data_IF_177394827178
#
_entry.id   IF_177394827178
#
_cell.length_a   1.000
_cell.length_b   1.000
_cell.length_c   1.000
_cell.angle_alpha   90.00
_cell.angle_beta   90.00
_cell.angle_gamma   90.00
#
_symmetry.space_group_name_H-M   'P 1'
#
loop_
_entity.id
_entity.type
_entity.pdbx_description
1 polymer ?
#
# COMPACT_ATOMS: atom_id res chain seq x y z
N UNK A 1 28.15 -26.31 3.77
CA UNK A 1 26.92 -26.09 3.92
C UNK A 1 25.82 -26.73 4.86
N UNK A 2 26.29 -28.19 5.19
CA UNK A 2 25.08 -28.58 6.07
C UNK A 2 25.20 -28.37 7.54
N UNK A 3 26.23 -27.64 7.62
CA UNK A 3 26.03 -27.54 9.38
C UNK A 3 25.18 -26.27 9.63
N UNK A 4 24.69 -25.67 8.53
CA UNK A 4 23.92 -24.23 9.01
C UNK A 4 22.29 -24.79 9.30
N UNK A 5 21.94 -26.24 8.13
CA UNK A 5 20.85 -26.71 7.98
C UNK A 5 20.15 -27.40 9.30
N UNK A 6 21.23 -28.61 10.16
CA UNK A 6 21.18 -29.10 11.49
C UNK A 6 21.36 -27.88 12.59
N UNK A 7 22.16 -26.54 12.49
CA UNK A 7 21.52 -25.63 13.62
C UNK A 7 20.09 -25.03 13.58
N UNK A 8 19.79 -24.68 12.12
CA UNK A 8 18.48 -24.14 12.32
C UNK A 8 17.11 -25.22 12.19
N UNK A 9 17.74 -26.30 12.33
CA UNK A 9 16.56 -27.41 12.75
C UNK A 9 16.42 -27.75 14.04
N UNK A 10 17.69 -27.70 14.70
CA UNK A 10 17.64 -27.45 16.50
C UNK A 10 16.56 -26.34 17.20
N UNK A 11 16.48 -25.20 16.36
CA UNK A 11 15.89 -23.85 16.97
C UNK A 11 14.14 -23.70 16.27
N UNK A 12 13.80 -24.68 15.68
CA UNK A 12 12.28 -24.85 14.96
C UNK A 12 11.90 -24.17 14.16
N UNK A 13 12.74 -23.56 13.43
CA UNK A 13 12.46 -22.74 12.48
C UNK A 13 11.66 -23.19 10.98
N UNK A 14 10.83 -22.94 11.07
CA UNK A 14 9.41 -23.65 10.59
C UNK A 14 9.69 -23.54 8.63
N UNK A 15 10.01 -22.38 8.12
CA UNK A 15 10.53 -21.57 6.43
C UNK A 15 12.26 -21.51 6.54
N UNK A 16 12.84 -21.78 5.86
CA UNK A 16 14.17 -21.32 5.58
C UNK A 16 14.38 -21.03 4.06
N UNK A 17 14.73 -19.98 3.36
CA UNK A 17 14.89 -19.38 2.01
C UNK A 17 16.27 -18.94 1.93
N UNK A 18 17.59 -19.06 0.78
CA UNK A 18 18.34 -18.75 0.66
C UNK A 18 18.35 -18.55 -0.98
N UNK A 19 18.60 -17.03 -1.09
CA UNK A 19 18.88 -16.26 -2.62
C UNK A 19 19.76 -16.07 -2.81
N UNK A 20 20.50 -16.51 -4.10
CA UNK A 20 21.61 -15.87 -4.56
C UNK A 20 21.37 -14.92 -5.60
N UNK A 21 21.65 -13.74 -5.27
CA UNK A 21 21.37 -12.60 -6.52
C UNK A 21 22.20 -12.91 -7.66
N UNK A 22 24.18 -13.24 -7.83
CA UNK A 22 25.11 -13.14 -8.59
C UNK A 22 24.30 -14.59 -9.53
N UNK A 23 23.56 -15.82 -9.22
CA UNK A 23 22.98 -16.63 -10.13
C UNK A 23 21.25 -16.72 -10.02
N UNK A 24 20.96 -15.91 -9.77
CA UNK A 24 19.09 -15.65 -9.77
C UNK A 24 19.16 -17.21 -9.46
N UNK A 25 19.18 -17.77 -8.30
CA UNK A 25 19.28 -19.14 -7.90
C UNK A 25 18.62 -19.05 -6.26
N UNK A 26 17.25 -19.59 -6.18
CA UNK A 26 16.46 -19.92 -5.07
C UNK A 26 16.24 -20.89 -4.60
N UNK A 27 16.83 -21.14 -3.52
CA UNK A 27 16.74 -22.35 -2.69
C UNK A 27 15.98 -22.28 -1.22
N UNK A 28 14.33 -23.34 -1.22
CA UNK A 28 13.72 -22.99 -0.01
C UNK A 28 13.96 -24.08 0.98
N UNK A 29 13.61 -24.32 2.43
CA UNK A 29 13.28 -25.38 3.00
C UNK A 29 11.75 -25.26 3.80
N UNK A 30 11.15 -26.00 3.57
CA UNK A 30 10.16 -26.35 4.87
C UNK A 30 10.23 -26.96 5.84
N UNK A 31 10.19 -26.85 7.58
CA UNK A 31 9.67 -28.44 8.25
C UNK A 31 8.80 -29.09 8.02
N UNK A 32 9.10 -30.13 8.14
CA UNK A 32 8.58 -31.33 8.35
C UNK A 32 8.78 -31.93 9.70
N UNK A 33 7.65 -33.15 9.81
CA UNK A 33 7.79 -33.70 11.73
C UNK A 33 9.42 -34.13 12.13
N UNK A 34 10.41 -34.07 11.79
CA UNK A 34 11.77 -34.38 12.29
C UNK A 34 13.15 -33.70 11.40
N UNK A 35 12.66 -32.68 10.49
CA UNK A 35 13.76 -31.90 9.87
C UNK A 35 13.05 -30.62 8.73
N UNK A 36 14.48 -30.04 8.15
CA UNK A 36 13.95 -29.27 6.91
C UNK A 36 14.11 -29.57 5.88
N UNK A 37 13.13 -30.14 4.80
CA UNK A 37 12.55 -30.62 3.84
C UNK A 37 12.93 -29.34 2.75
N UNK A 38 13.56 -29.38 1.60
CA UNK A 38 13.76 -28.92 0.33
C UNK A 38 12.80 -28.73 -0.11
N UNK A 39 12.08 -27.75 -0.84
CA UNK A 39 11.22 -27.60 -1.90
C UNK A 39 11.89 -27.61 -3.20
N UNK A 40 11.00 -28.54 -3.71
CA UNK A 40 11.37 -28.72 -5.14
C UNK A 40 11.39 -27.44 -5.96
N UNK A 41 10.43 -27.03 -6.26
CA UNK A 41 9.87 -25.91 -6.52
C UNK A 41 9.72 -24.66 -6.10
N UNK A 42 10.59 -23.79 -6.70
CA UNK A 42 10.40 -22.65 -5.77
C UNK A 42 10.01 -21.41 -6.68
N UNK A 43 9.93 -21.55 -7.88
CA UNK A 43 9.30 -20.58 -8.36
C UNK A 43 7.77 -20.77 -8.39
N UNK A 44 6.97 -19.85 -8.21
CA UNK A 44 5.28 -19.96 -7.93
C UNK A 44 5.09 -20.61 -6.62
N UNK A 45 5.96 -21.15 -5.58
CA UNK A 45 6.01 -21.29 -4.33
C UNK A 45 5.61 -20.32 -3.53
N UNK A 46 4.35 -20.69 -2.60
CA UNK A 46 3.61 -19.81 -1.96
C UNK A 46 3.98 -20.23 -0.39
N UNK A 47 4.26 -18.90 0.51
CA UNK A 47 4.44 -19.72 2.00
C UNK A 47 3.74 -19.93 2.45
N UNK A 48 3.64 -21.44 3.17
CA UNK A 48 2.24 -21.51 3.98
C UNK A 48 2.17 -20.34 5.63
N UNK A 49 3.46 -19.90 5.90
CA UNK A 49 3.17 -19.03 7.09
C UNK A 49 3.20 -17.46 6.85
N UNK A 50 3.85 -16.79 6.05
CA UNK A 50 3.57 -15.70 5.67
C UNK A 50 2.80 -15.57 4.25
N UNK A 51 2.35 -16.31 3.77
CA UNK A 51 1.42 -16.60 2.44
C UNK A 51 1.88 -14.95 1.71
N UNK A 52 3.11 -15.02 0.86
CA UNK A 52 4.03 -14.39 0.10
C UNK A 52 4.24 -15.43 -0.96
N UNK A 53 3.99 -15.07 -2.16
CA UNK A 53 4.26 -15.69 -3.25
C UNK A 53 5.97 -15.60 -3.87
N UNK A 54 6.32 -16.74 -4.18
CA UNK A 54 8.15 -16.21 -4.74
C UNK A 54 8.12 -16.86 -6.28
N UNK A 55 8.29 -15.83 -6.97
CA UNK A 55 8.64 -15.41 -8.30
C UNK A 55 9.81 -15.38 -9.12
N UNK A 56 10.99 -16.24 -9.66
CA UNK A 56 11.65 -16.45 -9.54
C UNK A 56 11.54 -16.22 -11.51
N UNK A 57 11.94 -14.69 -11.49
CA UNK A 57 12.42 -14.35 -13.38
C UNK A 57 13.52 -14.67 -13.85
N UNK A 58 13.75 -14.22 -15.19
CA UNK A 58 14.85 -14.38 -15.56
C UNK A 58 15.82 -13.50 -15.15
N UNK A 59 15.72 -12.32 -14.35
CA UNK A 59 16.64 -10.87 -13.99
C UNK A 59 16.81 -11.24 -12.41
N UNK A 60 15.61 -11.96 -11.67
CA UNK A 60 15.42 -11.35 -9.97
C UNK A 60 14.64 -12.05 -9.94
N UNK A 61 14.69 -12.21 -8.43
CA UNK A 61 13.38 -12.78 -7.34
C UNK A 61 12.32 -11.81 -7.27
N UNK A 62 11.30 -11.86 -7.72
CA UNK A 62 10.19 -10.89 -7.38
C UNK A 62 9.49 -12.06 -6.08
N UNK A 63 8.94 -10.95 -4.53
CA UNK A 63 8.24 -11.77 -3.82
C UNK A 63 6.73 -11.03 -4.19
N UNK A 64 5.93 -11.27 -3.91
CA UNK A 64 4.40 -10.82 -4.10
C UNK A 64 4.16 -11.17 -2.62
N UNK A 65 3.44 -10.27 -1.90
CA UNK A 65 2.29 -10.05 -0.71
C UNK A 65 0.81 -10.76 -0.84
N UNK A 66 0.59 -11.31 0.16
CA UNK A 66 -0.92 -11.62 0.15
C UNK A 66 -2.01 -11.14 -0.55
N UNK A 67 -1.47 -10.13 -0.48
CA UNK A 67 -2.56 -9.02 -1.57
C UNK A 67 -2.26 -9.32 -2.80
N UNK A 68 -1.32 -10.01 -3.54
CA UNK A 68 -1.27 -10.34 -4.72
C UNK A 68 -0.23 -8.86 -5.38
N UNK A 69 -0.04 -8.29 -4.27
CA UNK A 69 1.13 -7.14 -4.73
C UNK A 69 2.65 -7.25 -4.68
N UNK A 70 3.04 -7.13 -5.89
CA UNK A 70 4.58 -7.02 -5.43
C UNK A 70 5.47 -6.27 -4.33
N UNK A 71 6.30 -7.12 -3.89
CA UNK A 71 7.24 -6.44 -2.88
C UNK A 71 8.08 -5.21 -3.70
N UNK A 72 7.83 -3.94 -3.32
CA UNK A 72 8.75 -3.05 -3.99
C UNK A 72 10.04 -2.20 -3.44
N UNK A 73 11.10 -1.97 -4.15
CA UNK A 73 11.84 -1.33 -3.38
C UNK A 73 11.41 -0.35 -2.32
N UNK A 74 11.75 -0.42 -1.10
CA UNK A 74 11.57 0.54 -0.11
C UNK A 74 11.49 2.08 -0.59
N UNK A 75 12.99 2.67 -1.00
CA UNK A 75 12.54 3.62 -1.51
C UNK A 75 11.28 4.28 -2.37
N UNK A 76 10.68 3.14 -3.29
CA UNK A 76 9.96 3.46 -4.27
C UNK A 76 8.35 3.49 -3.79
N UNK A 77 8.14 2.75 -2.45
CA UNK A 77 7.06 2.89 -1.38
C UNK A 77 7.10 3.97 -1.22
N UNK A 78 8.30 4.86 -0.25
CA UNK A 78 8.53 5.71 0.59
C UNK A 78 8.03 6.94 -0.25
N UNK A 79 8.43 6.78 -1.83
CA UNK A 79 8.47 8.15 -2.52
C UNK A 79 6.45 8.11 -3.18
N UNK A 80 6.34 6.91 -2.67
CA UNK A 80 4.42 7.13 -3.19
C UNK A 80 3.65 7.34 -2.27
N UNK A 81 4.33 7.17 -0.81
CA UNK A 81 3.33 7.53 0.51
C UNK A 81 3.72 8.54 0.72
N UNK A 82 4.48 9.31 0.01
CA UNK A 82 4.79 11.02 0.26
C UNK A 82 3.63 11.67 -0.99
N UNK A 83 4.13 11.14 -1.98
CA UNK A 83 2.90 11.59 -2.79
C UNK A 83 1.65 11.43 -2.84
N UNK A 84 1.40 10.68 -2.05
CA UNK A 84 0.17 10.54 -1.76
C UNK A 84 -0.49 11.33 -0.76
N UNK A 85 0.52 11.33 0.50
CA UNK A 85 0.14 12.45 1.47
C UNK A 85 0.04 13.83 1.03
N UNK A 86 0.89 14.25 0.09
CA UNK A 86 0.81 15.73 -0.56
C UNK A 86 -0.18 15.73 -1.37
N UNK A 87 -0.77 14.73 -2.24
CA UNK A 87 -2.15 14.72 -2.40
C UNK A 87 -3.49 14.98 -1.91
N UNK A 88 -3.23 14.24 -0.95
CA UNK A 88 -4.29 14.49 0.19
C UNK A 88 -4.44 15.68 1.07
N UNK A 89 -3.35 16.26 1.32
CA UNK A 89 -3.13 17.35 2.29
C UNK A 89 -3.72 18.39 1.25
N UNK A 90 -3.30 18.34 -0.40
CA UNK A 90 -3.73 19.61 -1.09
C UNK A 90 -4.99 19.79 -1.34
N UNK A 91 -5.69 18.48 -1.75
CA UNK A 91 -7.50 18.07 -1.63
C UNK A 91 -7.85 18.81 -0.52
N UNK A 92 -7.48 18.47 0.60
CA UNK A 92 -7.73 19.03 2.21
C UNK A 92 -7.94 20.50 2.24
N UNK A 93 -6.70 21.26 1.80
CA UNK A 93 -6.75 22.59 1.42
C UNK A 93 -7.62 23.36 0.37
N UNK A 94 -7.74 22.44 -0.66
CA UNK A 94 -9.03 22.82 -1.59
C UNK A 94 -10.29 23.22 -1.11
N UNK A 95 -10.46 21.85 -0.34
CA UNK A 95 -11.92 21.68 0.07
C UNK A 95 -12.06 22.78 0.84
N UNK A 96 -11.23 23.12 1.98
CA UNK A 96 -11.73 23.79 3.41
C UNK A 96 -11.75 25.13 2.16
N UNK A 97 -10.77 25.86 1.38
CA UNK A 97 -11.03 27.25 0.43
C UNK A 97 -12.31 26.91 0.32
N UNK A 98 -12.76 26.12 -0.81
CA UNK A 98 -14.20 26.03 -1.07
C UNK A 98 -15.39 26.52 -0.22
N UNK A 99 -15.20 25.78 0.90
CA UNK A 99 -15.67 25.96 2.15
C UNK A 99 -15.97 27.35 2.58
N UNK A 100 -15.01 28.18 2.89
CA UNK A 100 -15.02 29.02 3.42
C UNK A 100 -15.44 29.77 2.10
N UNK A 101 -15.05 29.99 0.95
CA UNK A 101 -16.05 30.71 -0.44
C UNK A 101 -17.14 30.33 -0.17
N UNK A 102 -17.64 29.59 -0.22
CA UNK A 102 -19.19 28.73 0.10
C UNK A 102 -19.79 29.96 1.09
N UNK A 103 -19.35 29.47 2.20
CA UNK A 103 -20.27 30.18 3.52
C UNK A 103 -20.24 31.47 2.90
N UNK A 104 -19.26 32.67 2.97
CA UNK A 104 -18.78 33.76 2.28
C UNK A 104 -20.39 34.49 1.33
N UNK A 105 -20.39 33.39 0.44
CA UNK A 105 -21.24 33.71 -1.00
C UNK A 105 -22.72 33.96 -0.28
N UNK A 106 -22.71 32.63 0.86
CA UNK A 106 -24.04 31.89 1.27
C UNK A 106 -24.65 33.99 2.20
N UNK A 107 -23.41 34.14 2.72
CA UNK A 107 -23.55 35.34 3.77
C UNK A 107 -23.93 36.62 2.69
N UNK A 108 -23.19 36.56 1.75
CA UNK A 108 -23.65 37.82 0.96
C UNK A 108 -25.20 37.66 0.41
N UNK A 109 -25.56 36.25 0.31
CA UNK A 109 -26.61 36.06 -0.77
C UNK A 109 -27.30 36.29 0.22
N UNK A 110 -28.01 35.98 1.81
CA UNK A 110 -28.46 36.37 2.77
C UNK A 110 -28.58 37.92 2.98
N UNK A 111 -27.86 38.42 2.81
CA UNK A 111 -27.63 40.31 2.87
C UNK A 111 -28.19 40.56 1.73
N UNK A 112 -27.67 40.17 0.72
CA UNK A 112 -28.72 40.90 -0.29
C UNK A 112 -30.17 40.51 -0.43
N UNK A 113 -30.89 39.61 0.07
CA UNK A 113 -31.86 39.13 0.23
C UNK A 113 -32.46 40.49 1.26
N UNK A 114 -31.96 40.26 2.15
CA UNK A 114 -32.73 41.23 3.44
C UNK A 114 -32.55 42.47 2.50
N UNK A 115 -31.48 43.26 2.42
CA UNK A 115 -31.56 44.57 1.46
C UNK A 115 -32.62 44.81 0.68
N UNK A 116 -32.99 44.21 -0.17
CA UNK A 116 -33.89 44.05 -1.11
C UNK A 116 -35.41 43.60 -0.73
N UNK A 117 -35.67 43.15 0.27
CA UNK A 117 -36.83 43.03 1.17
C UNK A 117 -37.29 44.38 1.80
N UNK A 118 -36.34 44.77 2.37
CA UNK A 118 -36.03 46.28 3.05
C UNK A 118 -36.30 47.62 2.46
N UNK A 119 -35.85 47.21 0.79
CA UNK A 119 -36.45 48.13 -0.06
C UNK A 119 -37.89 47.91 -0.52
N UNK A 120 -38.56 46.98 -0.41
CA UNK A 120 -40.13 46.32 -0.73
C UNK A 120 -40.09 45.84 -2.07
N UNK A 121 -38.60 45.13 -2.46
CA UNK A 121 -38.68 44.09 -3.68
C UNK A 121 -38.24 42.65 -2.85
N UNK A 122 -39.88 42.00 -3.77
CA UNK A 122 -39.83 40.85 -3.42
C UNK A 122 -38.57 40.10 -4.09
N UNK A 123 -38.09 39.76 -3.41
CA UNK A 123 -37.23 38.48 -4.23
C UNK A 123 -37.96 37.20 -4.96
N UNK A 124 -38.93 36.82 -4.42
CA UNK A 124 -39.39 35.71 -4.77
C UNK A 124 -40.64 36.15 -6.01
N UNK A 125 -40.76 37.38 -6.34
CA UNK A 125 -41.67 37.37 -7.25
C UNK A 125 -41.35 37.53 -8.90
N UNK A 126 -41.19 36.82 -9.04
CA UNK A 126 -40.08 35.99 -10.68
C UNK A 126 -40.06 35.16 -10.65
N UNK A 127 -41.36 34.76 -10.66
CA UNK A 127 -42.18 33.48 -11.68
C UNK A 127 -42.64 33.01 -12.71
#
# INVERSE_FOLDING_TARGET
MECKLLFYDRYGVEEYYVYDPQKNSLTGWLRSELFLEIIDEMNGFVSPKLRIKFELTAETLILYRPDEQAFTDYMEVQQQLEATENRALEAESRALEAESRATVAEERAKRLEQLLREAGIDPESNG
#
